data_IF_974910258044
#
_entry.id   IF_974910258044
#
_cell.length_a   1.000
_cell.length_b   1.000
_cell.length_c   1.000
_cell.angle_alpha   90.00
_cell.angle_beta   90.00
_cell.angle_gamma   90.00
#
_symmetry.space_group_name_H-M   'P 1'
#
loop_
_entity.id
_entity.type
_entity.pdbx_description
1 polymer ?
#
# COMPACT_ATOMS: atom_id res chain seq x y z
N UNK A 1 6.16 -1.14 -26.77
CA UNK A 1 7.06 -2.43 -27.12
C UNK A 1 8.13 -2.35 -25.84
N UNK A 2 8.25 -1.57 -24.53
CA UNK A 2 8.92 -1.34 -23.75
C UNK A 2 8.39 -2.85 -22.98
N UNK A 3 7.20 -2.36 -22.07
CA UNK A 3 5.83 -3.37 -21.48
C UNK A 3 6.30 -4.93 -21.36
N UNK A 4 6.52 -5.26 -22.89
CA UNK A 4 7.18 -6.74 -23.17
C UNK A 4 8.32 -7.19 -22.40
N UNK A 5 9.10 -6.65 -22.49
CA UNK A 5 10.30 -7.09 -22.31
C UNK A 5 10.68 -7.48 -20.40
N UNK A 6 10.08 -6.68 -19.53
CA UNK A 6 9.88 -7.00 -18.25
C UNK A 6 8.97 -8.18 -18.21
N UNK A 7 7.80 -8.50 -18.64
CA UNK A 7 7.08 -10.01 -18.40
C UNK A 7 8.53 -10.79 -18.87
N UNK A 8 8.79 -10.96 -19.76
CA UNK A 8 9.62 -11.79 -20.49
C UNK A 8 11.17 -11.81 -20.06
N UNK A 9 11.48 -11.23 -18.73
CA UNK A 9 12.53 -11.36 -18.45
C UNK A 9 12.10 -11.98 -17.15
N UNK A 10 10.93 -11.39 -16.58
CA UNK A 10 10.66 -12.45 -15.30
C UNK A 10 10.17 -14.05 -15.83
N UNK A 11 9.81 -14.14 -17.15
CA UNK A 11 9.92 -15.63 -17.47
C UNK A 11 11.07 -16.12 -18.05
N UNK A 12 12.00 -15.39 -18.34
CA UNK A 12 13.28 -16.18 -18.08
C UNK A 12 14.17 -16.80 -17.19
N UNK A 13 13.72 -15.99 -15.84
CA UNK A 13 14.73 -16.59 -14.61
C UNK A 13 14.06 -18.10 -14.02
N UNK A 14 13.35 -18.45 -15.07
CA UNK A 14 11.92 -20.05 -15.08
C UNK A 14 13.33 -21.14 -15.41
N UNK A 15 14.12 -20.42 -16.55
CA UNK A 15 14.35 -21.66 -17.69
C UNK A 15 16.24 -22.45 -17.42
N UNK A 16 16.41 -22.02 -16.04
CA UNK A 16 17.86 -22.02 -15.67
C UNK A 16 17.99 -23.29 -14.85
N UNK A 17 16.61 -24.45 -14.55
CA UNK A 17 16.97 -25.72 -13.53
C UNK A 17 17.15 -26.88 -14.46
N UNK A 18 18.16 -27.73 -13.63
CA UNK A 18 19.00 -28.87 -14.14
C UNK A 18 17.62 -29.87 -13.85
N UNK A 19 17.40 -30.97 -14.31
CA UNK A 19 16.64 -32.11 -14.39
C UNK A 19 16.52 -32.93 -12.86
N UNK A 20 15.59 -32.39 -11.62
CA UNK A 20 15.32 -33.06 -10.76
C UNK A 20 13.64 -33.09 -10.88
N UNK A 21 13.14 -34.12 -10.66
CA UNK A 21 11.64 -33.66 -10.74
C UNK A 21 10.92 -32.32 -10.39
N UNK A 22 10.34 -32.33 -12.20
CA UNK A 22 10.13 -30.83 -12.45
C UNK A 22 8.95 -30.36 -11.17
N UNK A 23 9.50 -29.30 -10.80
CA UNK A 23 8.22 -28.33 -10.04
C UNK A 23 7.43 -28.28 -10.25
N UNK A 24 6.11 -28.80 -9.67
CA UNK A 24 4.88 -28.61 -10.30
C UNK A 24 4.48 -26.89 -10.08
N UNK A 25 3.37 -26.33 -10.82
CA UNK A 25 2.36 -25.11 -10.55
C UNK A 25 1.60 -25.30 -9.81
N UNK A 26 1.59 -25.29 -8.44
CA UNK A 26 -0.12 -25.22 -7.63
C UNK A 26 -0.72 -24.18 -7.36
N UNK A 27 -1.97 -23.84 -7.69
CA UNK A 27 -3.18 -23.39 -6.77
C UNK A 27 -2.89 -23.37 -5.30
N UNK A 28 -2.51 -22.64 -4.24
CA UNK A 28 -2.00 -22.62 -2.97
C UNK A 28 -3.45 -21.94 -2.34
N UNK A 29 -3.94 -21.16 -2.83
CA UNK A 29 -5.27 -20.44 -2.40
C UNK A 29 -5.73 -19.65 -3.40
N UNK A 30 -7.20 -19.17 -3.01
CA UNK A 30 -8.45 -17.93 -3.71
C UNK A 30 -8.94 -17.07 -2.54
N UNK A 31 -9.32 -16.12 -3.02
CA UNK A 31 -9.63 -15.47 -2.13
C UNK A 31 -10.27 -13.95 -2.64
N UNK A 32 -11.50 -13.26 -1.88
CA UNK A 32 -12.08 -12.26 -2.06
C UNK A 32 -12.20 -11.08 -1.21
N UNK A 33 -12.36 -10.00 -1.44
CA UNK A 33 -12.37 -8.86 -0.23
C UNK A 33 -13.12 -7.80 -0.99
N UNK A 34 -14.14 -7.01 0.16
CA UNK A 34 -14.43 -5.86 -0.01
C UNK A 34 -14.01 -4.91 0.76
N UNK A 35 -13.78 -3.54 0.85
CA UNK A 35 -12.96 -2.90 1.42
C UNK A 35 -13.50 -1.58 1.02
N UNK A 36 -13.69 -1.03 2.56
CA UNK A 36 -14.55 0.61 2.18
C UNK A 36 -13.70 1.54 2.98
N UNK A 37 -13.40 2.50 2.26
CA UNK A 37 -12.54 4.00 2.92
C UNK A 37 -13.51 4.89 3.42
N UNK A 38 -13.32 5.32 4.21
CA UNK A 38 -14.10 6.74 4.66
C UNK A 38 -13.48 7.46 5.55
N UNK A 39 -13.60 9.47 5.25
CA UNK A 39 -12.73 10.33 5.69
C UNK A 39 -13.52 11.22 6.18
N UNK A 40 -13.46 11.89 7.66
CA UNK A 40 -14.18 12.69 8.00
C UNK A 40 -14.47 13.75 7.32
N UNK A 41 -15.69 14.24 7.28
CA UNK A 41 -16.24 15.59 6.51
C UNK A 41 -16.57 15.51 5.42
N UNK A 42 -16.84 14.10 4.59
CA UNK A 42 -17.04 13.42 3.60
C UNK A 42 -18.80 13.06 3.63
N UNK A 43 -19.34 13.38 3.11
CA UNK A 43 -20.92 13.36 3.15
C UNK A 43 -21.41 12.06 2.84
N UNK A 44 -20.51 11.45 1.64
CA UNK A 44 -20.43 9.90 1.21
C UNK A 44 -20.70 8.81 2.25
N UNK A 45 -21.51 7.86 2.20
CA UNK A 45 -21.11 6.57 2.74
C UNK A 45 -20.15 5.94 2.56
N UNK A 46 -19.08 5.98 1.73
CA UNK A 46 -18.02 5.75 1.55
C UNK A 46 -17.13 6.50 0.43
N UNK A 47 -15.48 7.35 0.68
CA UNK A 47 -15.07 7.70 -0.49
C UNK A 47 -14.78 6.67 -1.40
N UNK A 48 -14.37 5.49 -0.94
CA UNK A 48 -14.14 4.33 -2.13
C UNK A 48 -14.65 2.82 -1.66
N UNK A 49 -15.42 2.27 -2.54
CA UNK A 49 -15.70 0.65 -2.12
C UNK A 49 -14.60 0.17 -2.96
N UNK A 50 -14.03 -0.76 -2.42
CA UNK A 50 -13.23 -1.72 -3.33
C UNK A 50 -14.04 -3.37 -3.33
N UNK A 51 -13.70 -3.88 -4.51
CA UNK A 51 -14.14 -5.38 -4.32
C UNK A 51 -12.79 -5.97 -5.32
N UNK A 52 -12.32 -6.87 -4.68
CA UNK A 52 -10.79 -7.65 -5.01
C UNK A 52 -11.09 -9.16 -4.85
N UNK A 53 -10.45 -9.26 -5.86
CA UNK A 53 -9.77 -11.07 -5.84
C UNK A 53 -8.35 -11.62 -5.60
N UNK A 54 -8.25 -12.21 -5.16
CA UNK A 54 -6.62 -13.01 -5.09
C UNK A 54 -6.42 -14.44 -5.61
N UNK A 55 -5.74 -14.34 -5.95
CA UNK A 55 -5.03 -15.58 -6.30
C UNK A 55 -3.49 -16.04 -6.00
N UNK A 56 -2.94 -17.11 -5.16
CA UNK A 56 -2.08 -17.46 -4.89
C UNK A 56 -1.47 -18.97 -5.41
N UNK A 57 -0.57 -18.71 -6.40
CA UNK A 57 0.01 -20.00 -6.30
C UNK A 57 1.78 -20.23 -6.18
N UNK A 58 2.48 -21.25 -6.28
CA UNK A 58 3.78 -21.77 -5.52
C UNK A 58 4.11 -23.04 -6.42
N UNK A 59 5.28 -22.46 -7.33
CA UNK A 59 6.21 -23.15 -8.18
C UNK A 59 7.31 -24.15 -7.11
N UNK A 60 7.37 -25.52 -6.84
CA UNK A 60 8.13 -26.04 -6.14
C UNK A 60 8.13 -25.74 -4.85
N UNK A 61 9.83 -25.26 -4.26
CA UNK A 61 9.73 -25.23 -2.47
C UNK A 61 9.96 -23.46 -2.18
N UNK A 62 10.34 -23.31 -3.21
CA UNK A 62 11.25 -21.73 -2.99
C UNK A 62 10.02 -20.73 -3.87
N UNK A 63 9.47 -21.03 -4.72
CA UNK A 63 8.74 -19.38 -5.52
C UNK A 63 7.29 -19.65 -5.08
N UNK A 64 6.78 -18.28 -4.81
CA UNK A 64 5.33 -18.07 -4.89
C UNK A 64 5.01 -17.03 -5.70
N UNK A 65 3.56 -17.08 -6.51
CA UNK A 65 3.25 -16.06 -7.27
C UNK A 65 1.75 -15.70 -6.60
N UNK A 66 1.47 -14.18 -6.64
CA UNK A 66 0.09 -13.70 -6.51
C UNK A 66 -0.34 -12.93 -7.72
N UNK A 67 -1.58 -12.80 -7.83
CA UNK A 67 -2.26 -12.13 -8.62
C UNK A 67 -3.41 -11.53 -7.65
N UNK A 68 -3.14 -10.12 -7.82
CA UNK A 68 -4.15 -9.29 -7.10
C UNK A 68 -5.33 -8.53 -8.20
N UNK A 69 -6.80 -8.90 -8.23
CA UNK A 69 -7.14 -7.69 -9.73
C UNK A 69 -8.49 -6.65 -8.37
N UNK A 70 -8.77 -5.79 -8.36
CA UNK A 70 -9.13 -4.64 -8.17
C UNK A 70 -10.15 -3.68 -8.57
N UNK A 71 -11.25 -3.73 -8.32
CA UNK A 71 -12.33 -2.56 -9.03
C UNK A 71 -12.63 -1.91 -8.05
N UNK A 72 -12.92 -0.63 -8.17
CA UNK A 72 -13.07 0.84 -7.35
C UNK A 72 -13.82 1.37 -7.50
N UNK A 73 -15.21 2.20 -6.51
CA UNK A 73 -16.41 2.89 -6.75
C UNK A 73 -16.23 3.81 -5.64
N UNK A 74 -17.00 4.93 -6.01
CA UNK A 74 -17.37 5.70 -5.46
C UNK A 74 -18.62 5.99 -4.70
N UNK A 75 -19.46 5.28 -3.79
CA UNK A 75 -20.47 5.63 -3.66
C UNK A 75 -21.00 7.18 -3.48
N UNK A 76 -21.71 7.77 -3.85
CA UNK A 76 -22.16 9.37 -3.55
C UNK A 76 -23.55 9.47 -3.18
N UNK A 77 -24.36 10.00 -2.56
CA UNK A 77 -25.55 9.54 -1.88
C UNK A 77 -26.01 10.91 -2.97
N UNK A 78 -26.13 11.62 -3.45
CA UNK A 78 -26.63 12.39 -4.26
C UNK A 78 -26.89 12.12 -6.21
N UNK A 79 -25.49 11.16 -6.59
CA UNK A 79 -25.53 10.82 -8.02
C UNK A 79 -25.00 9.45 -8.03
N UNK A 80 -25.34 8.97 -7.07
CA UNK A 80 -25.12 7.15 -7.06
C UNK A 80 -23.95 6.76 -6.98
N UNK A 81 -23.35 5.56 -7.93
CA UNK A 81 -22.39 4.85 -7.57
C UNK A 81 -21.47 5.07 -8.91
N UNK A 82 -20.02 5.24 -8.96
CA UNK A 82 -19.17 6.04 -9.88
C UNK A 82 -18.00 4.90 -9.71
N UNK A 83 -17.38 4.62 -11.01
CA UNK A 83 -16.27 3.63 -11.05
C UNK A 83 -15.32 4.71 -10.87
N UNK A 84 -14.28 4.81 -10.07
CA UNK A 84 -13.35 5.56 -9.92
C UNK A 84 -11.51 4.62 -10.15
N UNK A 85 -11.59 3.33 -10.01
CA UNK A 85 -10.41 2.67 -10.58
C UNK A 85 -10.69 1.37 -10.81
N UNK A 86 -9.28 0.71 -11.04
CA UNK A 86 -8.91 -0.64 -11.09
C UNK A 86 -7.31 -0.74 -10.17
N UNK A 87 -7.04 -1.70 -9.71
CA UNK A 87 -5.71 -2.18 -9.20
C UNK A 87 -5.17 -3.52 -9.88
N UNK A 88 -3.47 -3.74 -10.66
CA UNK A 88 -3.96 -5.08 -10.47
C UNK A 88 -2.45 -5.02 -10.14
N UNK A 89 -2.02 -6.21 -9.43
CA UNK A 89 -0.27 -6.47 -8.60
C UNK A 89 -0.39 -7.81 -9.04
N UNK A 90 1.03 -8.12 -10.03
CA UNK A 90 0.97 -9.40 -10.38
C UNK A 90 2.56 -9.85 -9.12
N UNK A 91 2.75 -10.55 -8.12
CA UNK A 91 3.63 -10.97 -7.56
C UNK A 91 4.42 -11.96 -7.81
N UNK A 92 5.94 -11.78 -7.37
CA UNK A 92 7.01 -13.27 -7.62
C UNK A 92 7.50 -13.37 -6.65
N UNK A 93 7.64 -13.89 -5.60
CA UNK A 93 8.71 -14.46 -4.53
C UNK A 93 9.62 -15.38 -4.59
N UNK A 94 10.76 -15.26 -4.48
CA UNK A 94 11.88 -16.30 -4.18
C UNK A 94 12.27 -16.44 -3.04
N UNK A 95 12.22 -17.76 -1.87
CA UNK A 95 12.76 -17.83 -1.16
C UNK A 95 14.74 -18.51 -0.85
N UNK A 96 15.45 -17.38 -0.96
CA UNK A 96 16.52 -17.56 -1.16
C UNK A 96 17.00 -18.13 0.07
N UNK A 97 16.75 -18.35 1.51
CA UNK A 97 17.13 -18.96 2.42
C UNK A 97 16.42 -19.23 3.16
N UNK A 98 16.08 -19.98 4.66
CA UNK A 98 15.04 -20.48 5.74
C UNK A 98 14.87 -19.20 6.40
N UNK A 99 15.62 -18.02 6.19
CA UNK A 99 14.84 -16.44 7.02
C UNK A 99 14.82 -15.26 5.87
N UNK A 100 14.89 -15.74 4.60
CA UNK A 100 15.40 -14.27 3.56
C UNK A 100 14.26 -14.79 2.44
N UNK A 101 13.86 -13.88 1.95
CA UNK A 101 12.58 -13.83 0.56
C UNK A 101 13.28 -12.54 -0.49
N UNK A 102 13.37 -12.80 -1.29
CA UNK A 102 13.23 -11.38 -2.30
C UNK A 102 11.93 -11.56 -3.41
N UNK A 103 11.37 -10.78 -3.57
CA UNK A 103 10.63 -10.67 -4.90
C UNK A 103 10.22 -9.44 -5.47
N UNK A 104 9.42 -9.49 -6.71
CA UNK A 104 9.16 -9.04 -7.60
C UNK A 104 7.70 -8.07 -7.84
N UNK A 105 7.12 -7.12 -7.21
CA UNK A 105 5.82 -6.85 -8.06
C UNK A 105 5.54 -5.98 -9.46
N UNK A 106 4.51 -6.52 -10.05
CA UNK A 106 4.12 -5.05 -10.20
C UNK A 106 2.49 -4.77 -10.46
N UNK A 107 2.63 -3.29 -9.75
CA UNK A 107 1.09 -2.87 -9.92
C UNK A 107 1.01 -2.08 -11.13
N UNK A 108 -0.34 -1.88 -11.26
CA UNK A 108 -1.15 -1.23 -12.31
C UNK A 108 -1.93 -0.54 -11.42
N UNK A 109 -2.31 0.74 -11.92
CA UNK A 109 -3.43 1.62 -11.13
C UNK A 109 -3.66 2.45 -12.57
N UNK A 110 -5.04 2.92 -12.12
CA UNK A 110 -5.55 3.86 -13.78
C UNK A 110 -4.40 5.25 -13.66
N UNK A 111 -3.55 5.84 -12.81
CA UNK A 111 -2.98 6.58 -13.01
C UNK A 111 -1.33 6.61 -12.91
N UNK A 112 -0.94 4.96 -12.71
CA UNK A 112 0.34 4.84 -12.55
C UNK A 112 0.51 3.37 -12.77
N UNK A 113 1.79 3.09 -13.35
CA UNK A 113 2.74 1.66 -13.09
C UNK A 113 3.51 1.69 -11.89
N UNK A 114 3.82 1.03 -11.44
CA UNK A 114 4.58 0.92 -9.76
C UNK A 114 5.28 -0.77 -10.32
N UNK A 115 6.62 -0.76 -10.39
CA UNK A 115 7.88 -1.69 -10.27
C UNK A 115 8.64 -1.72 -9.47
N UNK A 116 8.71 -3.10 -8.84
CA UNK A 116 8.76 -3.64 -7.30
C UNK A 116 9.76 -3.88 -6.93
N UNK A 117 11.03 -3.76 -6.64
CA UNK A 117 12.03 -5.04 -6.11
C UNK A 117 11.75 -5.00 -4.47
N UNK A 118 11.67 -6.04 -4.21
CA UNK A 118 10.70 -6.59 -2.77
C UNK A 118 11.74 -7.68 -2.03
N UNK A 119 11.57 -7.40 0.02
CA UNK A 119 12.42 -7.97 0.15
C UNK A 119 11.85 -8.25 1.70
N UNK A 120 12.03 -9.48 2.22
CA UNK A 120 11.19 -9.96 3.82
C UNK A 120 12.24 -10.80 4.42
N UNK A 121 12.55 -10.56 5.70
CA UNK A 121 13.80 -11.45 6.27
C UNK A 121 12.52 -11.53 8.00
N UNK A 122 13.17 -13.00 8.32
CA UNK A 122 12.84 -13.09 9.51
C UNK A 122 13.96 -13.65 10.20
N UNK A 123 14.67 -13.00 11.48
CA UNK A 123 16.10 -13.66 12.03
C UNK A 123 15.76 -14.06 13.69
N UNK A 124 15.13 -14.60 14.04
CA UNK A 124 15.23 -14.63 15.46
C UNK A 124 14.19 -13.69 16.14
N UNK A 125 14.47 -12.79 17.15
CA UNK A 125 13.39 -12.15 17.53
C UNK A 125 13.60 -10.90 16.60
N UNK A 126 14.36 -10.72 15.34
CA UNK A 126 14.34 -9.51 14.63
C UNK A 126 13.30 -10.26 13.13
N UNK A 127 12.58 -9.35 12.79
CA UNK A 127 11.69 -9.37 11.43
C UNK A 127 11.74 -8.07 10.33
N UNK A 128 11.65 -8.19 9.74
CA UNK A 128 11.11 -7.05 8.34
C UNK A 128 11.17 -6.86 7.03
N UNK A 129 10.75 -6.22 6.53
CA UNK A 129 9.66 -6.04 4.98
C UNK A 129 10.49 -4.63 4.42
N UNK A 130 10.76 -4.72 3.06
CA UNK A 130 11.29 -3.06 2.53
C UNK A 130 10.95 -3.45 1.32
N UNK A 131 10.03 -2.71 0.42
CA UNK A 131 9.46 -2.48 -1.10
C UNK A 131 10.91 -1.29 -1.52
N UNK A 132 10.94 -1.10 -2.60
CA UNK A 132 11.46 -0.24 -3.48
C UNK A 132 10.75 -0.20 -5.34
N UNK A 133 10.20 0.52 -5.32
CA UNK A 133 9.86 0.28 -6.64
C UNK A 133 9.66 1.86 -7.58
N UNK A 134 9.79 1.67 -9.07
CA UNK A 134 10.07 2.86 -9.80
C UNK A 134 8.63 3.17 -10.08
N UNK A 135 8.28 4.22 -10.12
CA UNK A 135 6.39 4.58 -10.44
C UNK A 135 6.76 5.26 -11.86
N UNK A 136 5.94 4.54 -12.73
CA UNK A 136 5.95 5.35 -13.99
C UNK A 136 4.05 5.80 -14.52
N UNK A 137 4.07 7.24 -14.12
CA UNK A 137 2.91 7.98 -14.55
C UNK A 137 2.22 8.27 -16.11
N UNK A 138 0.99 7.76 -15.33
CA UNK A 138 0.22 7.78 -16.99
C UNK A 138 -0.66 9.23 -17.16
N UNK A 139 0.17 9.95 -17.84
CA UNK A 139 -0.48 10.81 -18.27
C UNK A 139 -1.96 11.26 -18.80
N UNK A 140 -2.27 10.61 -19.48
CA UNK A 140 -3.96 10.26 -20.05
C UNK A 140 -4.96 9.70 -19.18
N UNK A 141 -4.51 9.76 -17.25
CA UNK A 141 -5.50 9.44 -16.99
C UNK A 141 -5.98 10.47 -16.30
N UNK A 142 -5.86 11.46 -16.76
CA UNK A 142 -6.00 12.82 -16.15
C UNK A 142 -5.80 13.62 -14.71
N UNK A 143 -4.78 12.95 -14.28
CA UNK A 143 -3.70 13.89 -13.55
C UNK A 143 -3.51 15.14 -14.34
N UNK A 144 -2.74 15.87 -13.53
CA UNK A 144 -2.44 17.61 -14.05
C UNK A 144 -1.01 16.83 -14.83
N UNK A 145 -0.73 17.52 -16.17
CA UNK A 145 0.42 18.00 -16.71
C UNK A 145 1.29 17.97 -16.10
N UNK A 146 2.58 17.15 -15.69
CA UNK A 146 3.55 17.14 -14.71
C UNK A 146 3.49 16.41 -14.01
N UNK A 147 2.32 15.57 -13.53
CA UNK A 147 2.94 14.17 -13.38
C UNK A 147 4.08 13.85 -13.22
N UNK A 148 5.39 13.69 -12.61
CA UNK A 148 6.60 13.03 -12.90
C UNK A 148 6.45 11.67 -12.21
N UNK A 149 7.26 10.93 -13.24
CA UNK A 149 7.83 9.44 -13.07
C UNK A 149 8.79 9.54 -11.30
N UNK A 150 8.40 8.50 -10.47
CA UNK A 150 8.84 8.62 -9.39
C UNK A 150 10.10 7.34 -8.65
N UNK A 151 10.22 7.72 -7.77
CA UNK A 151 10.89 6.84 -6.62
C UNK A 151 9.53 6.39 -5.52
N UNK A 152 10.00 5.29 -4.97
CA UNK A 152 8.55 5.04 -4.52
C UNK A 152 9.29 4.05 -2.95
N UNK A 153 9.63 3.98 -1.38
CA UNK A 153 10.16 3.27 -0.66
C UNK A 153 8.82 3.01 -0.09
N UNK A 154 8.36 1.76 1.10
CA UNK A 154 7.69 1.52 1.67
C UNK A 154 8.01 0.28 2.36
N UNK A 155 7.84 0.51 3.73
CA UNK A 155 8.58 -1.05 4.74
C UNK A 155 8.34 -0.69 5.87
N UNK A 156 8.21 -1.73 6.67
CA UNK A 156 8.94 -1.80 8.31
C UNK A 156 10.34 -2.33 8.32
N UNK A 157 11.42 -1.81 7.97
CA UNK A 157 12.70 -2.00 7.78
C UNK A 157 13.10 -2.91 8.92
N UNK A 158 12.86 -2.54 10.05
CA UNK A 158 13.30 -3.75 11.56
C UNK A 158 11.75 -3.83 12.17
N UNK A 159 11.59 -4.75 13.32
CA UNK A 159 10.79 -5.28 13.64
C UNK A 159 11.61 -6.01 15.20
N UNK A 160 10.75 -5.82 15.79
CA UNK A 160 11.74 -6.57 17.02
C UNK A 160 10.35 -7.27 17.97
N UNK A 161 10.24 -9.01 18.39
CA UNK A 161 9.03 -9.55 18.81
C UNK A 161 9.65 -9.60 20.19
N UNK A 162 9.17 -8.82 21.30
CA UNK A 162 8.90 -8.68 22.48
C UNK A 162 7.96 -9.41 23.22
N UNK A 163 8.45 -10.97 23.89
CA UNK A 163 7.18 -11.31 24.43
C UNK A 163 6.07 -11.98 23.25
N UNK A 164 4.74 -11.20 23.64
CA UNK A 164 3.36 -11.19 22.50
C UNK A 164 3.50 -10.68 21.99
N UNK A 165 4.29 -9.20 22.13
CA UNK A 165 4.07 -7.72 21.38
C UNK A 165 5.42 -8.18 20.33
N UNK A 166 4.91 -7.50 19.49
CA UNK A 166 6.00 -6.78 18.02
C UNK A 166 6.33 -5.32 17.98
N UNK A 167 7.48 -4.54 17.81
CA UNK A 167 7.45 -3.49 17.82
C UNK A 167 8.21 -3.30 16.48
N UNK A 168 7.86 -2.39 15.68
CA UNK A 168 8.16 -1.89 14.22
C UNK A 168 8.45 -0.44 13.70
N UNK A 169 9.51 -0.06 12.97
CA UNK A 169 9.59 1.22 12.58
C UNK A 169 9.10 0.92 11.08
N UNK A 170 8.32 1.76 11.24
CA UNK A 170 7.85 2.01 9.66
C UNK A 170 7.76 2.98 8.59
N UNK A 171 8.26 2.91 7.16
CA UNK A 171 9.53 4.10 6.27
C UNK A 171 8.12 4.25 5.13
N UNK A 172 7.73 5.29 4.61
CA UNK A 172 7.16 5.65 3.35
C UNK A 172 8.00 6.94 2.56
N UNK A 173 8.28 6.64 1.78
CA UNK A 173 8.73 8.15 0.76
C UNK A 173 8.25 7.76 -0.88
N UNK A 174 7.89 9.01 -1.03
CA UNK A 174 7.63 8.88 -2.91
C UNK A 174 8.25 10.35 -3.14
N UNK A 175 9.31 9.92 -3.74
CA UNK A 175 9.91 11.00 -4.68
C UNK A 175 10.13 11.04 -6.29
N UNK A 176 9.83 12.26 -6.46
CA UNK A 176 10.36 12.55 -7.93
C UNK A 176 11.67 12.30 -8.71
N UNK A 177 11.63 11.62 -10.09
CA UNK A 177 13.09 11.52 -10.40
C UNK A 177 13.32 12.67 -11.10
N UNK A 178 12.80 13.55 -11.36
CA UNK A 178 13.51 14.61 -12.43
C UNK A 178 12.53 15.61 -12.22
N UNK A 179 12.70 17.05 -11.81
CA UNK A 179 11.76 18.15 -12.47
C UNK A 179 11.97 18.41 -13.78
N UNK A 180 10.60 17.83 -14.34
CA UNK A 180 10.55 18.12 -15.94
C UNK A 180 10.44 19.56 -16.10
N UNK A 181 11.03 20.27 -17.49
CA UNK A 181 11.49 21.51 -17.96
C UNK A 181 10.34 22.15 -17.81
N UNK A 182 8.95 21.91 -17.26
CA UNK A 182 8.02 22.72 -17.12
C UNK A 182 7.71 22.96 -15.69
N UNK A 183 8.62 23.81 -14.76
CA UNK A 183 8.43 24.19 -13.77
C UNK A 183 7.24 24.55 -13.45
N UNK A 184 6.02 24.84 -14.49
CA UNK A 184 5.16 25.65 -14.23
C UNK A 184 3.97 24.95 -13.44
N UNK A 185 3.94 23.53 -13.00
CA UNK A 185 2.75 23.27 -12.28
C UNK A 185 3.03 22.69 -11.15
N UNK A 186 2.06 23.06 -10.21
CA UNK A 186 2.25 22.72 -8.75
C UNK A 186 2.33 21.21 -8.70
N UNK A 187 3.09 20.71 -8.01
CA UNK A 187 3.34 18.88 -7.75
C UNK A 187 4.12 18.68 -6.13
N UNK A 188 3.40 17.62 -6.35
CA UNK A 188 4.91 16.89 -4.83
C UNK A 188 5.84 16.71 -5.30
N UNK A 189 6.74 17.08 -4.60
CA UNK A 189 8.26 16.92 -4.64
C UNK A 189 9.26 16.04 -4.22
N UNK A 190 8.65 15.68 -2.83
CA UNK A 190 9.15 14.81 -1.97
C UNK A 190 7.58 14.73 -1.05
N UNK A 191 7.60 12.84 -0.41
CA UNK A 191 6.28 12.65 0.70
C UNK A 191 7.19 11.64 1.82
N UNK A 192 6.96 11.94 2.70
CA UNK A 192 7.59 10.81 3.51
C UNK A 192 6.50 10.59 4.86
N UNK A 193 6.72 9.26 5.25
CA UNK A 193 6.08 8.97 6.60
C UNK A 193 6.96 8.20 7.23
N UNK A 194 6.44 8.78 8.70
CA UNK A 194 7.24 7.46 9.87
C UNK A 194 7.01 7.13 10.87
N UNK A 195 6.67 6.31 11.48
CA UNK A 195 5.81 5.79 12.46
C UNK A 195 6.64 4.50 12.99
N UNK A 196 6.54 4.88 14.30
CA UNK A 196 6.62 3.77 15.16
C UNK A 196 5.74 2.72 15.59
N UNK A 197 5.69 1.71 14.98
CA UNK A 197 4.15 0.36 15.15
C UNK A 197 4.21 -0.24 16.48
N UNK A 198 3.40 -0.86 17.24
CA UNK A 198 3.27 -1.84 18.21
C UNK A 198 1.78 -2.68 18.21
N UNK A 199 2.07 -4.08 17.62
CA UNK A 199 1.19 -4.90 17.86
C UNK A 199 1.10 -6.21 18.38
N UNK A 200 -0.15 -6.94 18.64
CA UNK A 200 0.05 -7.59 19.45
C UNK A 200 -1.02 -8.70 19.32
N UNK A 201 -1.15 -9.96 19.47
CA UNK A 201 -2.55 -10.76 19.43
C UNK A 201 -3.35 -10.26 20.89
N UNK A 202 -4.30 -9.90 20.52
CA UNK A 202 -5.73 -9.34 22.11
C UNK A 202 -6.50 -10.82 22.01
N UNK A 203 -6.58 -11.70 21.42
CA UNK A 203 -7.27 -13.04 21.45
C UNK A 203 -6.68 -14.00 20.62
N UNK A 204 -6.16 -15.40 20.97
CA UNK A 204 -6.10 -16.47 19.93
C UNK A 204 -6.57 -17.67 20.54
N UNK A 205 -7.50 -18.41 19.82
CA UNK A 205 -8.37 -19.56 20.12
C UNK A 205 -8.21 -20.30 18.59
N UNK A 206 -9.19 -21.49 19.06
CA UNK A 206 -8.50 -22.12 17.78
C UNK A 206 -9.18 -21.96 16.43
N UNK A 207 -10.06 -21.41 16.42
CA UNK A 207 -10.72 -20.91 14.95
C UNK A 207 -10.52 -19.16 14.94
N UNK A 208 -10.77 -18.82 16.05
CA UNK A 208 -11.02 -17.10 16.44
C UNK A 208 -9.30 -16.71 17.01
N UNK A 209 -8.66 -15.37 16.02
CA UNK A 209 -7.95 -14.95 16.15
C UNK A 209 -7.72 -13.41 16.16
N UNK A 210 -7.95 -12.44 17.07
CA UNK A 210 -8.25 -11.37 17.60
C UNK A 210 -6.86 -10.76 17.60
N UNK A 211 -6.49 -9.00 16.88
CA UNK A 211 -5.09 -8.68 16.97
C UNK A 211 -5.23 -7.41 16.97
N UNK A 212 -4.28 -6.74 17.67
CA UNK A 212 -4.17 -5.28 18.07
C UNK A 212 -3.16 -4.26 17.47
N UNK A 213 -2.97 -3.71 16.48
CA UNK A 213 -2.03 -2.88 15.91
C UNK A 213 -2.29 -1.29 16.48
N UNK A 214 -1.29 -0.33 17.51
CA UNK A 214 -1.19 0.72 17.22
C UNK A 214 0.10 1.29 16.84
N UNK A 215 -0.09 2.39 16.19
CA UNK A 215 1.12 3.38 15.07
C UNK A 215 1.05 4.83 15.84
N UNK A 216 2.28 5.60 16.12
CA UNK A 216 2.47 6.94 16.01
C UNK A 216 3.36 7.19 15.12
N UNK A 217 2.29 7.78 14.27
CA UNK A 217 3.28 8.57 13.16
C UNK A 217 3.65 9.82 13.63
N UNK A 218 4.91 10.04 13.74
CA UNK A 218 6.16 11.25 14.34
C UNK A 218 5.76 12.21 13.36
N UNK A 219 6.25 11.66 12.16
CA UNK A 219 6.72 12.72 10.85
C UNK A 219 5.85 11.89 10.10
N UNK A 220 5.08 13.04 8.86
CA UNK A 220 4.30 12.79 7.84
C UNK A 220 4.04 14.16 7.14
N UNK A 221 6.10 14.46 6.29
CA UNK A 221 5.70 15.79 5.48
C UNK A 221 5.13 15.88 4.31
N UNK A 222 4.59 16.26 3.72
CA UNK A 222 4.28 16.48 1.66
C UNK A 222 5.17 18.20 1.23
N UNK A 223 5.90 18.02 0.34
CA UNK A 223 6.75 19.22 0.18
C UNK A 223 5.87 18.97 -1.48
N UNK A 224 5.64 20.43 -1.45
CA UNK A 224 5.18 20.86 -2.90
C UNK A 224 5.48 21.97 -3.40
N UNK A 225 5.97 22.00 -4.37
CA UNK A 225 6.66 23.15 -5.34
C UNK A 225 5.61 23.92 -6.12
N UNK A 226 5.25 24.72 -6.00
CA UNK A 226 4.25 25.47 -7.32
C UNK A 226 5.14 26.59 -8.43
N UNK A 227 4.73 27.11 -9.28
CA UNK A 227 4.88 27.41 -10.64
C UNK A 227 5.69 28.49 -10.76
N UNK A 228 6.66 28.98 -9.07
CA UNK A 228 7.59 30.31 -9.19
C UNK A 228 8.20 29.60 -7.58
N UNK A 229 9.21 29.90 -7.37
CA UNK A 229 9.83 30.05 -6.11
C UNK A 229 9.24 30.27 -5.18
N UNK A 230 8.44 31.41 -4.98
CA UNK A 230 7.93 31.78 -3.87
C UNK A 230 6.25 31.40 -3.50
N UNK A 231 6.38 30.31 -4.05
CA UNK A 231 5.03 28.79 -3.73
C UNK A 231 5.34 27.78 -3.29
N UNK A 232 7.08 27.56 -2.75
CA UNK A 232 7.27 26.32 -2.03
C UNK A 232 6.61 26.27 -0.59
N UNK A 233 5.86 25.29 -0.24
CA UNK A 233 5.50 25.08 0.96
C UNK A 233 5.54 23.48 1.36
N UNK A 234 5.49 23.47 2.70
CA UNK A 234 5.23 21.73 3.16
C UNK A 234 4.24 21.81 3.63
N UNK A 235 3.45 20.59 3.65
CA UNK A 235 2.27 20.61 4.52
C UNK A 235 2.91 19.15 5.24
N UNK A 236 2.73 19.37 6.53
CA UNK A 236 2.72 18.57 7.51
C UNK A 236 1.66 18.26 7.98
N UNK A 237 1.73 16.81 8.14
CA UNK A 237 0.73 16.08 9.60
C UNK A 237 1.24 16.35 10.71
N UNK A 238 -0.63 17.28 11.34
CA UNK A 238 0.17 17.07 12.96
C UNK A 238 1.02 16.28 13.29
N UNK A 239 2.60 16.46 13.62
CA UNK A 239 3.84 15.31 13.84
C UNK A 239 3.79 14.17 15.35
N UNK A 240 2.25 14.11 15.68
CA UNK A 240 1.70 13.27 16.63
C UNK A 240 0.34 12.76 16.28
N UNK A 241 -0.07 12.54 14.91
CA UNK A 241 -1.32 11.13 14.98
C UNK A 241 -0.80 9.96 15.23
N UNK A 242 -1.98 9.33 15.58
CA UNK A 242 -2.59 8.04 15.67
C UNK A 242 -3.01 7.45 15.29
N UNK A 243 -2.57 5.85 14.43
CA UNK A 243 -3.65 5.23 14.05
C UNK A 243 -3.75 3.87 15.26
N UNK A 244 -4.87 3.53 14.97
CA UNK A 244 -5.07 2.11 15.52
C UNK A 244 -5.63 0.81 14.12
N UNK A 245 -5.09 -0.09 14.15
CA UNK A 245 -5.55 -1.48 13.36
C UNK A 245 -5.92 -2.39 14.05
N UNK A 246 -7.39 -2.84 14.10
CA UNK A 246 -8.14 -3.93 14.45
C UNK A 246 -7.84 -5.05 13.39
N UNK A 247 -7.80 -6.62 13.57
CA UNK A 247 -7.13 -7.57 12.80
C UNK A 247 -8.62 -8.82 13.10
N UNK A 248 -9.11 -9.44 12.60
CA UNK A 248 -9.31 -10.05 13.08
C UNK A 248 -9.58 -11.65 12.17
N UNK A 249 -9.50 -12.88 12.51
CA UNK A 249 -9.22 -13.94 11.88
C UNK A 249 -9.93 -15.16 12.12
N UNK A 250 -11.44 -15.57 11.29
CA UNK A 250 -11.87 -17.00 11.54
C UNK A 250 -11.41 -17.67 10.50
N UNK A 251 -11.41 -19.23 11.17
CA UNK A 251 -11.36 -20.56 10.53
C UNK A 251 -12.22 -21.28 10.67
N UNK A 252 -13.27 -21.30 9.74
CA UNK A 252 -14.62 -21.69 9.11
C UNK A 252 -14.60 -23.38 8.89
N UNK A 253 -13.18 -23.60 8.56
CA UNK A 253 -13.12 -25.46 8.07
C UNK A 253 -11.58 -24.99 8.00
N UNK A 254 -10.86 -26.25 7.09
CA UNK A 254 -9.68 -26.68 7.59
C UNK A 254 -8.99 -25.72 6.06
N UNK A 255 -9.66 -25.70 5.54
CA UNK A 255 -9.47 -24.53 4.11
C UNK A 255 -9.97 -23.42 3.84
N UNK A 256 -11.12 -22.87 4.64
CA UNK A 256 -12.10 -21.76 4.48
C UNK A 256 -11.07 -20.68 5.93
N UNK A 257 -11.10 -19.68 5.78
CA UNK A 257 -10.50 -18.60 6.61
C UNK A 257 -11.53 -17.21 6.32
N UNK A 258 -12.06 -16.76 6.92
CA UNK A 258 -12.77 -15.23 7.29
C UNK A 258 -11.89 -14.50 7.60
N UNK A 259 -11.64 -13.35 7.06
CA UNK A 259 -10.70 -11.88 7.99
C UNK A 259 -11.46 -10.52 7.55
N UNK A 260 -11.22 -9.92 8.80
CA UNK A 260 -11.69 -8.43 8.88
C UNK A 260 -10.67 -7.91 9.22
N UNK A 261 -10.29 -6.23 9.23
CA UNK A 261 -9.63 -5.62 9.98
C UNK A 261 -10.09 -4.05 9.82
N UNK A 262 -9.81 -3.25 10.49
CA UNK A 262 -10.02 -1.86 10.59
C UNK A 262 -9.06 -1.58 10.67
N UNK A 263 -9.20 -0.51 10.06
CA UNK A 263 -7.65 1.04 10.26
C UNK A 263 -8.55 2.21 10.93
N UNK A 264 -7.69 2.21 11.61
CA UNK A 264 -8.48 4.11 12.45
C UNK A 264 -7.22 5.02 12.46
N UNK A 265 -7.19 6.18 11.68
CA UNK A 265 -5.89 7.22 11.38
C UNK A 265 -6.54 8.67 12.19
N UNK A 266 -6.06 9.00 12.96
CA UNK A 266 -6.62 10.28 13.85
C UNK A 266 -5.47 11.25 13.11
N UNK A 267 -5.96 12.30 12.73
CA UNK A 267 -4.66 13.16 12.03
C UNK A 267 -5.65 14.44 11.92
N UNK A 268 -4.46 15.80 12.24
CA UNK A 268 -4.51 17.12 11.65
C UNK A 268 -3.49 17.09 10.65
N UNK A 269 -4.22 17.98 9.13
CA UNK A 269 -3.20 19.10 8.63
C UNK A 269 -2.53 20.08 9.03
N UNK A 270 -1.65 20.58 9.58
CA UNK A 270 -1.01 21.73 9.19
C UNK A 270 -0.19 22.09 8.31
N UNK A 271 -0.11 23.54 7.92
CA UNK A 271 0.42 24.28 6.70
C UNK A 271 1.34 24.98 6.98
N UNK A 272 2.80 24.91 6.72
CA UNK A 272 3.76 25.41 6.80
C UNK A 272 4.68 26.20 4.96
N UNK A 273 4.69 27.59 5.75
CA UNK A 273 5.48 27.56 3.85
C UNK A 273 4.06 28.99 3.42
N UNK A 274 4.67 30.13 2.04
CA UNK A 274 4.38 30.74 1.50
C UNK A 274 3.14 31.04 0.33
N UNK A 275 3.09 29.78 0.85
CA UNK A 275 1.71 29.46 -1.01
C UNK A 275 0.68 30.37 -1.11
N UNK A 276 0.82 31.17 -2.09
CA UNK A 276 -0.76 32.21 -2.05
C UNK A 276 -1.53 30.85 -2.82
N UNK A 277 -1.31 30.27 -3.95
CA UNK A 277 -2.50 29.58 -4.85
C UNK A 277 -3.07 28.39 -3.86
N UNK A 278 -2.10 27.43 -3.43
CA UNK A 278 -2.40 26.37 -2.36
C UNK A 278 -3.47 26.72 -1.47
N UNK A 279 -3.57 27.93 -0.03
CA UNK A 279 -4.37 28.34 0.64
C UNK A 279 -5.70 28.63 -0.36
N UNK A 280 -5.69 28.77 -1.76
CA UNK A 280 -6.74 29.03 -2.53
C UNK A 280 -8.08 27.93 -2.56
N UNK A 281 -7.23 26.42 -3.06
CA UNK A 281 -7.77 25.29 -3.36
C UNK A 281 -7.65 24.33 -2.05
N UNK A 282 -7.05 24.64 -0.69
CA UNK A 282 -7.20 23.70 0.46
C UNK A 282 -7.44 24.60 1.44
N UNK A 283 -8.26 25.56 1.25
CA UNK A 283 -9.09 26.54 2.34
C UNK A 283 -10.40 25.87 2.48
N UNK A 284 -10.73 25.14 1.75
CA UNK A 284 -12.22 24.27 1.42
C UNK A 284 -11.59 22.86 2.33
N UNK A 285 -10.47 22.48 2.30
CA UNK A 285 -10.72 21.00 3.24
C UNK A 285 -9.56 21.07 4.31
N UNK A 286 -8.67 21.94 4.25
CA UNK A 286 -7.83 22.18 5.67
C UNK A 286 -7.93 22.83 6.95
N UNK A 287 -9.38 22.98 6.81
CA UNK A 287 -9.69 23.64 8.14
C UNK A 287 -10.91 23.11 9.41
N UNK A 288 -11.03 22.34 8.61
CA UNK A 288 -12.71 21.32 9.94
C UNK A 288 -12.84 20.00 9.00
N UNK A 289 -12.29 19.28 8.59
CA UNK A 289 -12.82 18.28 7.87
C UNK A 289 -12.24 16.63 7.70
N UNK A 290 -10.99 17.18 7.87
CA UNK A 290 -10.02 15.85 7.48
C UNK A 290 -9.42 15.35 9.19
N UNK A 291 -10.04 15.16 10.28
CA UNK A 291 -9.86 14.86 11.25
C UNK A 291 -9.11 12.69 11.28
N UNK A 292 -10.09 12.17 10.80
CA UNK A 292 -9.84 10.94 10.89
C UNK A 292 -9.81 10.13 9.22
N UNK A 293 -9.16 9.21 8.99
CA UNK A 293 -9.51 8.19 7.97
C UNK A 293 -9.74 6.78 8.51
N UNK A 294 -10.77 6.03 8.09
CA UNK A 294 -11.07 4.83 8.12
C UNK A 294 -10.92 3.60 7.01
N UNK A 295 -10.85 2.39 7.52
CA UNK A 295 -10.75 1.75 6.55
C UNK A 295 -11.10 0.31 6.61
N UNK A 296 -12.44 0.21 6.62
CA UNK A 296 -13.22 -1.37 6.89
C UNK A 296 -12.93 -2.60 5.52
N UNK A 297 -12.09 -3.75 6.05
CA UNK A 297 -12.03 -4.33 4.67
C UNK A 297 -12.46 -6.13 5.39
N UNK A 298 -13.63 -6.43 4.61
CA UNK A 298 -13.43 -7.94 4.84
C UNK A 298 -13.45 -8.88 4.16
N UNK A 299 -13.38 -10.47 4.02
CA UNK A 299 -12.93 -11.10 3.25
C UNK A 299 -12.74 -12.26 3.46
N UNK A 300 -12.47 -13.36 2.43
CA UNK A 300 -12.48 -14.67 2.91
C UNK A 300 -10.92 -15.36 2.10
N UNK A 301 -10.54 -16.38 1.89
CA UNK A 301 -9.60 -17.35 1.51
C UNK A 301 -9.64 -18.46 1.80
N UNK A 302 -10.02 -19.39 0.26
CA UNK A 302 -10.03 -20.49 0.32
C UNK A 302 -8.39 -21.21 -0.07
N UNK A 303 -8.39 -22.15 1.06
CA UNK A 303 -6.44 -23.17 0.55
C UNK A 303 -7.17 -24.02 0.08
N UNK A 304 -5.71 -24.81 -1.13
CA UNK A 304 -6.00 -25.97 -1.82
C UNK A 304 -5.36 -26.90 -1.27
#
# INVERSE_FOLDING_TARGET
>A
MRKTAVLLAALGIISGVAYAEQPELKVKSVGQFIQVDNTSGNEDIGEKVHFGNKVSLSYGKDWSFGLMARKSWQADTDDGIHSKGHRIDLDAWKKVGDNFSVGVRWRQEKSYDRYYLRTKYSYGMFSGDFDIAYQSNNSDAGRPKGDRDGYYFEGTPISVKLGPATVGYYFKTETPIAAGSDFNEAGIDHWYRHQLRVGMPVYQGEKLNIGVQYGWEFANDIEISGKDADNHYTLKHDNNSHILWLTASYQATENLTFTGSYEYDMFNWEKEGNGTQYAKSSSKSSKDSDKYYGELQIGWTYKF
#
